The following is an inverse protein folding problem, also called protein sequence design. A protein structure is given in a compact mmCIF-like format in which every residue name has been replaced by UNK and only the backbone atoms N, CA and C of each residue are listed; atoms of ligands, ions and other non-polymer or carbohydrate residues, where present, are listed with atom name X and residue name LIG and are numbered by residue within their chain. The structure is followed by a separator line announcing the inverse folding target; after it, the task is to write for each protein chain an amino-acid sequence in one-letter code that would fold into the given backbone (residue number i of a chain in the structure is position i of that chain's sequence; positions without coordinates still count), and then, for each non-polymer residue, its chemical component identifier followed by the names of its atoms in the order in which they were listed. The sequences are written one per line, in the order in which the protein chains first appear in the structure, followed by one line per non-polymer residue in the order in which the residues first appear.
data_IF_880964631682
#
_entry.id   IF_880964631682
#
_cell.length_a   1.000
_cell.length_b   1.000
_cell.length_c   1.000
_cell.angle_alpha   90.00
_cell.angle_beta   90.00
_cell.angle_gamma   90.00
#
_symmetry.space_group_name_H-M   'P 1'
#
loop_
_entity.id
_entity.type
_entity.pdbx_description
1 polymer ?
#
# COMPACT_ATOMS: atom_id res chain seq x y z
N UNK A 1 19.17 56.80 43.39
CA UNK A 1 18.32 55.96 43.90
C UNK A 1 17.55 55.09 42.87
N UNK A 2 17.63 53.83 42.90
CA UNK A 2 16.89 53.23 41.57
C UNK A 2 16.39 52.24 41.88
N UNK A 3 14.95 52.35 41.38
CA UNK A 3 13.49 51.15 42.05
C UNK A 3 12.47 51.07 41.32
N UNK A 4 12.93 51.35 40.00
CA UNK A 4 11.50 50.20 39.18
C UNK A 4 11.14 49.04 39.28
N UNK A 5 9.69 48.99 39.65
CA UNK A 5 9.06 47.90 39.52
C UNK A 5 9.00 46.90 38.31
N UNK A 6 9.03 46.01 39.16
CA UNK A 6 8.77 44.52 38.16
C UNK A 6 7.20 44.82 37.25
N UNK A 7 7.26 44.38 36.42
CA UNK A 7 6.51 43.85 35.55
C UNK A 7 7.29 42.60 34.32
N UNK A 8 6.36 40.88 34.53
CA UNK A 8 7.02 39.69 34.03
C UNK A 8 6.12 40.11 32.72
N UNK A 9 7.00 40.50 31.95
CA UNK A 9 6.41 40.18 30.57
C UNK A 9 5.76 38.95 29.66
N UNK A 10 4.73 38.81 29.51
CA UNK A 10 3.85 37.82 29.22
C UNK A 10 4.40 36.99 28.06
N UNK A 11 5.16 36.29 28.37
CA UNK A 11 5.44 34.76 27.93
C UNK A 11 4.14 34.14 26.74
N UNK A 12 3.61 34.53 25.63
CA UNK A 12 2.22 34.28 25.33
C UNK A 12 2.95 32.62 24.98
N UNK A 13 2.66 31.82 25.62
CA UNK A 13 3.27 30.21 25.10
C UNK A 13 1.97 30.11 23.71
N UNK A 14 2.92 30.50 22.98
CA UNK A 14 2.96 30.22 21.53
C UNK A 14 2.22 28.55 21.77
N UNK A 15 0.91 28.15 22.16
CA UNK A 15 0.82 26.60 21.92
C UNK A 15 0.38 25.82 20.78
N UNK A 16 1.32 25.45 19.87
CA UNK A 16 1.00 24.97 19.04
C UNK A 16 0.34 23.64 18.79
N UNK A 17 -0.99 23.91 18.22
CA UNK A 17 -1.96 23.12 17.90
C UNK A 17 -1.48 22.02 17.44
N UNK A 18 -1.12 20.74 17.96
CA UNK A 18 -0.39 19.36 17.57
C UNK A 18 -1.41 18.93 16.94
N UNK A 19 -0.95 18.64 15.24
CA UNK A 19 -2.07 18.05 13.92
C UNK A 19 -2.81 16.45 14.58
N UNK A 20 -1.50 16.19 15.39
CA UNK A 20 -1.62 14.67 15.74
C UNK A 20 -3.34 14.34 15.95
N UNK A 21 -4.05 14.90 16.70
CA UNK A 21 -5.42 14.05 17.24
C UNK A 21 -6.23 14.45 16.23
N UNK A 22 -6.25 15.40 15.02
CA UNK A 22 -7.11 15.63 13.53
C UNK A 22 -6.73 14.22 12.55
N UNK A 23 -5.06 14.26 12.53
CA UNK A 23 -5.00 12.71 11.69
C UNK A 23 -5.45 11.79 12.29
N UNK A 24 -5.36 11.51 13.72
CA UNK A 24 -5.96 10.35 14.41
C UNK A 24 -7.30 10.17 13.77
N UNK A 25 -8.20 11.29 14.37
CA UNK A 25 -9.70 11.20 14.14
C UNK A 25 -10.18 11.17 12.00
N UNK A 26 -8.82 11.57 11.37
CA UNK A 26 -9.40 11.39 9.94
C UNK A 26 -8.57 10.00 9.30
N UNK A 27 -8.27 9.72 10.27
CA UNK A 27 -7.68 8.03 9.57
C UNK A 27 -8.76 7.16 10.81
N UNK A 28 -9.11 7.24 11.75
CA UNK A 28 -10.52 6.11 12.31
C UNK A 28 -11.77 6.46 11.05
N UNK A 29 -11.83 7.72 11.25
CA UNK A 29 -12.81 7.94 9.97
C UNK A 29 -12.67 7.02 8.69
N UNK A 30 -11.34 7.88 8.17
CA UNK A 30 -11.28 6.43 6.96
C UNK A 30 -11.78 4.85 6.86
N UNK A 31 -11.09 4.43 8.13
CA UNK A 31 -11.30 2.72 8.51
C UNK A 31 -12.42 2.29 8.33
N UNK A 32 -13.66 3.42 9.20
CA UNK A 32 -15.18 3.50 9.73
C UNK A 32 -15.61 3.22 8.31
N UNK A 33 -15.58 4.77 7.47
CA UNK A 33 -15.97 4.13 6.01
C UNK A 33 -15.73 2.69 4.93
N UNK A 34 -13.96 2.97 4.84
CA UNK A 34 -14.10 1.50 4.36
C UNK A 34 -14.87 0.15 4.84
N UNK A 35 -14.84 0.16 6.39
CA UNK A 35 -15.60 -0.92 6.94
C UNK A 35 -16.54 -1.25 6.20
N UNK A 36 -17.85 -0.12 6.36
CA UNK A 36 -18.82 0.15 6.31
C UNK A 36 -19.36 0.01 4.22
N UNK A 37 -18.32 0.23 3.67
CA UNK A 37 -18.48 0.16 1.85
C UNK A 37 -18.44 -1.07 2.12
N UNK A 38 -17.30 -2.18 2.69
CA UNK A 38 -16.48 -3.50 2.88
C UNK A 38 -18.16 -4.05 2.86
N UNK A 39 -18.87 -3.96 3.82
CA UNK A 39 -19.03 -4.83 4.54
C UNK A 39 -20.51 -4.64 3.86
N UNK A 40 -21.11 -3.39 3.17
CA UNK A 40 -22.16 -3.65 1.95
C UNK A 40 -22.16 -4.11 0.89
N UNK A 41 -20.22 -4.16 0.08
CA UNK A 41 -20.34 -5.00 -1.25
C UNK A 41 -20.44 -6.46 -0.89
N UNK A 42 -19.62 -6.66 0.41
CA UNK A 42 -19.19 -8.43 -0.08
C UNK A 42 -20.04 -9.00 1.30
N UNK A 43 -21.04 -8.57 1.96
CA UNK A 43 -21.86 -9.16 2.45
C UNK A 43 -22.90 -10.06 1.84
N UNK A 44 -23.47 -9.39 0.96
CA UNK A 44 -24.88 -10.06 0.28
C UNK A 44 -24.13 -10.56 -0.55
N UNK A 45 -22.85 -10.93 -1.37
CA UNK A 45 -22.11 -12.16 -2.04
C UNK A 45 -21.92 -13.52 -1.43
N UNK A 46 -21.04 -12.90 -0.10
CA UNK A 46 -20.43 -13.67 0.74
C UNK A 46 -21.94 -14.88 1.15
N UNK A 47 -23.45 -14.17 2.07
CA UNK A 47 -24.52 -14.92 1.97
C UNK A 47 -24.49 -16.01 1.00
N UNK A 48 -24.70 -15.24 -0.38
CA UNK A 48 -25.13 -16.12 -1.57
C UNK A 48 -24.23 -17.28 -2.00
N UNK A 49 -22.46 -16.58 -2.04
CA UNK A 49 -21.66 -17.84 -2.08
C UNK A 49 -22.12 -19.35 -0.70
N UNK A 50 -21.85 -18.68 0.59
CA UNK A 50 -21.98 -19.61 1.64
C UNK A 50 -23.64 -20.77 1.40
N UNK A 51 -24.76 -20.16 1.25
CA UNK A 51 -26.49 -20.86 1.05
C UNK A 51 -26.63 -21.74 -0.36
N UNK A 52 -25.12 -21.27 -1.31
CA UNK A 52 -24.89 -22.12 -2.49
C UNK A 52 -24.24 -23.12 -2.11
N UNK A 53 -23.26 -23.03 -1.50
CA UNK A 53 -21.97 -24.00 -0.79
C UNK A 53 -22.64 -25.15 -0.08
N UNK A 54 -24.13 -24.68 0.58
CA UNK A 54 -24.65 -25.77 1.54
C UNK A 54 -25.95 -26.38 0.64
N UNK A 55 -26.03 -25.93 -0.58
CA UNK A 55 -27.00 -26.64 -1.25
C UNK A 55 -26.19 -27.35 -1.77
N UNK A 56 -25.28 -27.42 -2.89
CA UNK A 56 -24.20 -28.49 -3.54
C UNK A 56 -23.68 -29.47 -2.71
N UNK A 57 -23.76 -29.01 -1.30
CA UNK A 57 -23.09 -30.42 -0.36
C UNK A 57 -24.20 -31.08 0.02
N UNK A 58 -25.55 -30.83 -0.10
CA UNK A 58 -26.92 -31.21 0.11
C UNK A 58 -27.70 -31.86 -1.19
N UNK A 59 -26.85 -31.41 -2.19
CA UNK A 59 -27.25 -32.29 -3.33
C UNK A 59 -26.52 -33.51 -3.63
N UNK A 60 -25.42 -33.19 -3.33
CA UNK A 60 -24.48 -34.53 -3.71
C UNK A 60 -24.14 -35.53 -2.38
N UNK A 61 -24.53 -35.23 -1.04
CA UNK A 61 -25.41 -36.43 -0.55
C UNK A 61 -26.71 -37.19 -0.76
N UNK A 62 -27.57 -36.05 -1.23
CA UNK A 62 -28.59 -37.28 -2.32
C UNK A 62 -28.39 -37.90 -3.36
N UNK A 63 -27.30 -37.33 -4.27
CA UNK A 63 -26.60 -37.85 -5.09
C UNK A 63 -26.29 -39.78 -4.96
N UNK A 64 -25.32 -39.35 -3.79
CA UNK A 64 -24.66 -40.30 -3.33
C UNK A 64 -24.92 -40.84 -1.39
N UNK A 65 -25.96 -41.54 -1.95
CA UNK A 65 -26.83 -42.30 -0.78
C UNK A 65 -25.73 -43.03 0.18
N UNK A 66 -24.91 -43.45 -0.33
CA UNK A 66 -24.00 -44.63 0.38
C UNK A 66 -22.73 -43.77 1.38
N UNK A 67 -22.69 -42.27 0.83
CA UNK A 67 -21.95 -41.45 1.85
C UNK A 67 -23.11 -40.34 2.68
N UNK A 68 -22.31 -40.87 3.84
CA UNK A 68 -23.10 -40.07 5.40
C UNK A 68 -22.36 -38.37 5.47
N UNK A 69 -23.06 -37.87 5.87
CA UNK A 69 -22.79 -36.62 6.25
C UNK A 69 -21.30 -36.38 6.81
N UNK A 70 -20.75 -37.44 8.15
CA UNK A 70 -19.77 -37.84 8.62
C UNK A 70 -18.58 -37.45 8.03
N UNK A 71 -19.18 -38.78 7.21
CA UNK A 71 -17.43 -38.96 6.17
C UNK A 71 -17.36 -38.05 4.69
N UNK A 72 -18.46 -37.51 4.14
CA UNK A 72 -18.36 -35.85 3.50
C UNK A 72 -17.84 -35.24 4.26
N UNK A 73 -18.00 -34.54 5.68
CA UNK A 73 -16.96 -33.52 6.32
C UNK A 73 -15.68 -33.86 6.74
N UNK A 74 -15.42 -34.89 7.29
CA UNK A 74 -13.97 -35.95 7.08
C UNK A 74 -13.46 -36.02 6.22
N UNK A 75 -13.87 -35.89 4.89
CA UNK A 75 -13.51 -35.71 3.36
C UNK A 75 -13.12 -34.27 3.05
N UNK A 76 -13.92 -33.58 3.30
CA UNK A 76 -13.71 -32.07 3.03
C UNK A 76 -12.58 -31.65 3.83
N UNK A 77 -12.37 -31.99 5.58
CA UNK A 77 -11.47 -31.44 5.80
C UNK A 77 -9.78 -31.76 5.27
N UNK A 78 -10.10 -32.90 5.14
CA UNK A 78 -8.79 -33.77 4.47
C UNK A 78 -8.16 -32.85 3.09
N UNK A 79 -9.12 -32.20 2.38
CA UNK A 79 -8.89 -31.42 1.19
C UNK A 79 -8.76 -30.06 1.84
N UNK A 80 -8.65 -29.84 2.56
CA UNK A 80 -8.84 -28.19 3.69
C UNK A 80 -7.58 -28.24 3.68
N UNK A 81 -7.17 -29.29 4.66
CA UNK A 81 -5.65 -29.61 5.48
C UNK A 81 -4.62 -29.70 4.13
N UNK A 82 -4.88 -30.25 3.54
CA UNK A 82 -3.78 -30.26 1.99
C UNK A 82 -3.87 -29.17 1.71
N UNK A 83 -4.90 -28.19 0.89
CA UNK A 83 -4.97 -26.83 0.82
C UNK A 83 -4.53 -26.04 1.72
N UNK A 84 -4.57 -25.99 2.56
CA UNK A 84 -3.57 -25.18 3.42
C UNK A 84 -1.76 -25.55 3.50
N UNK A 85 -1.34 -26.64 3.29
CA UNK A 85 -0.67 -26.96 3.36
C UNK A 85 0.45 -27.22 1.97
N UNK A 86 -0.06 -26.39 0.99
CA UNK A 86 0.05 -25.91 -0.03
C UNK A 86 -0.30 -27.10 -1.65
N UNK A 87 -0.62 -28.47 -0.94
CA UNK A 87 -0.94 -29.17 -2.16
C UNK A 87 -2.99 -29.50 -2.77
N UNK A 88 -2.39 -29.08 -4.08
CA UNK A 88 -3.78 -28.66 -5.10
C UNK A 88 -4.27 -30.45 -4.99
N UNK A 89 -5.54 -30.36 -4.24
CA UNK A 89 -6.40 -31.16 -4.36
C UNK A 89 -6.99 -31.89 -6.01
N UNK A 90 -7.22 -30.69 -6.78
CA UNK A 90 -7.77 -31.52 -8.36
C UNK A 90 -6.53 -31.93 -8.98
N UNK A 91 -4.98 -31.66 -8.57
CA UNK A 91 -3.56 -32.37 -9.05
C UNK A 91 -4.05 -33.51 -9.28
N UNK A 92 -3.32 -33.87 -9.99
CA UNK A 92 -2.95 -35.40 -10.28
C UNK A 92 -1.35 -35.16 -9.76
N UNK A 93 -1.01 -36.77 -9.33
CA UNK A 93 0.09 -36.95 -8.52
C UNK A 93 1.79 -36.53 -9.11
N UNK A 94 1.56 -36.31 -10.42
CA UNK A 94 2.42 -35.60 -11.61
C UNK A 94 2.79 -33.87 -11.33
N UNK A 95 1.93 -33.45 -10.95
CA UNK A 95 2.06 -31.56 -10.78
C UNK A 95 3.78 -31.42 -10.15
N UNK A 96 4.28 -30.76 -10.42
CA UNK A 96 5.46 -29.99 -10.51
C UNK A 96 5.47 -29.65 -8.28
N UNK A 97 6.72 -30.19 -8.23
CA UNK A 97 6.50 -29.56 -6.31
C UNK A 97 6.53 -27.77 -6.56
N UNK A 98 5.81 -27.75 -5.38
CA UNK A 98 5.46 -26.09 -4.80
C UNK A 98 6.44 -25.90 -4.23
N UNK A 99 7.58 -26.26 -3.96
CA UNK A 99 8.85 -26.08 -3.17
C UNK A 99 10.39 -26.15 -4.66
N UNK A 100 9.53 -25.97 -6.19
CA UNK A 100 10.63 -26.15 -6.88
C UNK A 100 11.72 -24.88 -6.69
N UNK A 101 12.46 -24.74 -7.39
CA UNK A 101 13.89 -23.39 -7.00
C UNK A 101 13.38 -22.22 -7.75
N UNK A 102 12.19 -21.87 -8.70
CA UNK A 102 11.82 -21.20 -9.21
C UNK A 102 10.39 -20.16 -7.95
N UNK A 103 9.93 -21.49 -7.08
CA UNK A 103 8.63 -21.24 -6.59
C UNK A 103 9.17 -20.49 -5.39
N UNK A 104 10.31 -21.31 -4.94
CA UNK A 104 11.50 -20.69 -3.80
C UNK A 104 11.68 -19.48 -3.55
N UNK A 105 12.64 -19.70 -4.80
CA UNK A 105 12.97 -18.19 -5.09
C UNK A 105 11.98 -16.69 -4.92
N UNK A 106 10.67 -17.05 -5.83
CA UNK A 106 9.10 -16.27 -5.87
C UNK A 106 9.35 -16.20 -3.97
N UNK A 107 8.82 -17.28 -3.34
CA UNK A 107 8.27 -17.15 -2.06
C UNK A 107 10.05 -16.47 -0.99
N UNK A 108 11.03 -16.82 -1.20
CA UNK A 108 11.28 -15.91 -0.57
C UNK A 108 11.56 -14.62 -0.80
N UNK A 109 11.44 -14.10 -1.86
CA UNK A 109 11.14 -12.53 -2.35
C UNK A 109 9.93 -12.16 -1.88
N UNK A 110 8.65 -12.95 -1.83
CA UNK A 110 7.35 -12.67 -1.17
C UNK A 110 7.53 -12.28 0.42
N UNK A 111 8.32 -13.06 0.95
CA UNK A 111 8.94 -12.83 2.62
C UNK A 111 9.41 -11.60 2.60
N UNK A 112 10.62 -11.30 1.73
CA UNK A 112 11.65 -9.84 2.23
C UNK A 112 10.83 -8.67 1.32
N UNK A 113 9.88 -9.00 0.69
CA UNK A 113 9.06 -7.89 0.33
C UNK A 113 8.20 -6.83 0.91
N UNK A 114 7.60 -7.66 2.13
CA UNK A 114 6.50 -7.88 3.04
C UNK A 114 5.30 -8.48 2.16
N UNK A 115 5.41 -8.61 1.44
CA UNK A 115 4.14 -9.08 0.23
C UNK A 115 3.23 -10.50 0.74
N UNK A 116 3.71 -11.21 1.25
CA UNK A 116 3.69 -12.48 1.36
C UNK A 116 2.40 -13.17 1.30
N UNK A 117 1.75 -12.90 -0.09
CA UNK A 117 0.67 -14.11 -0.43
C UNK A 117 -0.22 -15.02 0.45
N UNK A 118 0.67 -15.95 0.94
CA UNK A 118 -0.20 -16.80 2.02
C UNK A 118 -0.65 -17.75 1.36
N UNK A 119 -0.57 -17.82 0.20
CA UNK A 119 -0.95 -19.08 -1.04
C UNK A 119 -0.04 -20.39 -0.55
N UNK A 120 1.20 -20.29 -0.46
CA UNK A 120 2.67 -20.87 0.32
C UNK A 120 3.39 -20.75 1.66
N UNK A 121 3.25 -21.34 2.63
CA UNK A 121 3.68 -21.13 3.91
C UNK A 121 4.73 -22.14 4.24
N UNK A 122 5.67 -22.35 4.96
CA UNK A 122 6.36 -23.23 5.55
C UNK A 122 5.71 -23.51 6.66
N UNK A 123 5.61 -24.94 6.45
CA UNK A 123 4.62 -26.39 7.57
C UNK A 123 5.76 -26.88 8.18
N UNK A 124 6.98 -26.76 7.72
CA UNK A 124 8.02 -27.43 8.69
C UNK A 124 8.54 -26.48 9.95
N UNK A 125 8.81 -27.10 11.09
CA UNK A 125 9.06 -26.53 12.16
C UNK A 125 10.25 -25.83 11.95
N UNK A 126 11.51 -26.05 11.12
CA UNK A 126 12.44 -25.89 10.68
C UNK A 126 12.87 -24.78 9.73
N UNK A 127 11.34 -24.92 8.53
CA UNK A 127 11.34 -24.17 7.93
C UNK A 127 10.51 -22.78 8.71
N UNK A 128 9.96 -22.81 9.53
CA UNK A 128 9.18 -21.71 9.90
C UNK A 128 10.49 -20.57 10.85
N UNK A 129 11.42 -21.65 11.60
CA UNK A 129 12.47 -20.87 12.49
C UNK A 129 12.56 -20.16 11.39
N UNK A 130 13.49 -20.56 9.89
CA UNK A 130 14.08 -20.51 9.00
C UNK A 130 13.54 -18.83 8.95
N UNK A 131 12.05 -19.00 8.47
CA UNK A 131 11.63 -17.99 8.27
C UNK A 131 11.48 -16.83 9.14
N UNK A 132 11.38 -16.95 9.96
CA UNK A 132 11.74 -15.65 10.98
C UNK A 132 13.40 -15.04 11.09
N UNK A 133 14.03 -16.03 10.76
CA UNK A 133 15.14 -15.17 10.69
C UNK A 133 15.75 -14.34 9.37
N UNK A 134 15.09 -15.25 8.70
CA UNK A 134 14.96 -14.73 7.16
C UNK A 134 14.45 -13.36 7.23
N UNK A 135 13.30 -13.08 7.39
CA UNK A 135 12.06 -11.91 7.39
C UNK A 135 13.15 -10.95 8.44
N UNK A 136 13.47 -11.31 9.23
CA UNK A 136 14.53 -10.23 10.48
C UNK A 136 15.81 -9.35 9.47
N UNK A 137 16.51 -10.27 8.70
CA UNK A 137 17.56 -9.85 8.16
C UNK A 137 17.11 -8.99 6.48
N UNK A 138 15.92 -9.96 6.33
CA UNK A 138 15.91 -9.95 4.94
C UNK A 138 14.88 -8.42 4.42
N UNK A 139 13.75 -8.10 5.40
CA UNK A 139 13.12 -7.02 5.35
C UNK A 139 13.68 -5.80 5.48
N UNK A 140 14.71 -5.60 6.27
CA UNK A 140 15.95 -4.50 6.78
C UNK A 140 16.92 -3.97 5.10
N UNK A 141 17.23 -5.43 4.47
CA UNK A 141 17.83 -5.26 3.79
C UNK A 141 17.39 -5.12 2.83
N UNK A 142 15.78 -5.46 2.19
CA UNK A 142 14.96 -5.10 1.08
C UNK A 142 14.89 -3.38 1.48
N UNK A 143 14.55 -3.16 2.52
CA UNK A 143 14.05 -1.50 2.45
C UNK A 143 14.95 -0.73 2.58
N UNK A 144 16.40 -1.02 2.33
CA UNK A 144 17.82 0.03 2.31
C UNK A 144 17.63 -0.31 1.05
N UNK A 145 18.02 -1.32 0.57
CA UNK A 145 17.51 -1.85 -1.19
C UNK A 145 17.18 -1.01 -1.74
N UNK A 146 15.46 -0.67 -1.59
CA UNK A 146 14.56 -0.17 -2.10
C UNK A 146 14.89 1.71 -2.11
N UNK A 147 15.54 1.91 -1.18
CA UNK A 147 15.88 3.30 -0.56
C UNK A 147 17.19 3.45 -1.51
N UNK A 148 17.80 2.82 -1.74
CA UNK A 148 19.56 2.96 -2.82
C UNK A 148 18.95 3.03 -4.46
N UNK A 149 17.53 2.16 -4.47
CA UNK A 149 16.91 2.10 -5.83
C UNK A 149 16.39 3.58 -6.70
N UNK A 150 15.40 4.05 -5.04
CA UNK A 150 14.72 5.27 -5.30
C UNK A 150 15.87 6.62 -4.96
N UNK A 151 16.89 6.72 -4.74
CA UNK A 151 18.03 7.67 -5.06
C UNK A 151 18.31 7.39 -6.08
N UNK A 152 19.02 6.16 -6.91
CA UNK A 152 18.91 6.42 -8.06
C UNK A 152 18.08 6.88 -9.31
N UNK A 153 17.07 6.43 -8.97
CA UNK A 153 15.71 6.89 -9.46
C UNK A 153 15.73 8.59 -9.73
N UNK A 154 15.60 8.94 -8.21
CA UNK A 154 15.58 10.29 -8.44
C UNK A 154 17.27 11.34 -8.99
N UNK A 155 18.16 10.50 -9.06
CA UNK A 155 19.42 10.66 -9.70
C UNK A 155 19.63 10.74 -11.18
N UNK A 156 18.73 9.75 -11.83
CA UNK A 156 18.52 10.19 -12.81
C UNK A 156 17.81 11.19 -13.41
N UNK A 157 16.39 11.45 -12.62
CA UNK A 157 15.84 12.48 -13.14
C UNK A 157 16.64 13.69 -12.97
N UNK A 158 17.40 13.96 -12.08
CA UNK A 158 18.08 15.28 -12.19
C UNK A 158 19.34 15.46 -13.08
N UNK A 159 19.31 13.82 -13.55
CA UNK A 159 20.44 13.89 -14.70
C UNK A 159 20.21 14.54 -16.07
N UNK A 160 18.84 13.62 -16.25
CA UNK A 160 18.19 14.12 -17.16
C UNK A 160 17.32 16.10 -17.18
N UNK A 161 17.51 16.47 -16.08
CA UNK A 161 17.08 18.25 -15.65
C UNK A 161 18.69 19.01 -16.51
N UNK A 162 19.33 18.37 -16.32
CA UNK A 162 20.70 19.24 -16.24
C UNK A 162 21.39 19.60 -17.83
N UNK A 163 20.13 18.07 -18.62
CA UNK A 163 20.51 18.54 -20.14
C UNK A 163 19.76 19.77 -21.14
N UNK A 164 19.12 20.28 -19.79
CA UNK A 164 18.06 21.01 -20.05
C UNK A 164 18.09 21.95 -19.16
N UNK A 165 19.00 23.46 -19.31
CA UNK A 165 19.41 24.48 -18.87
C UNK A 165 18.70 25.63 -18.92
N UNK A 166 17.42 26.04 -18.64
CA UNK A 166 17.06 26.75 -18.43
C UNK A 166 16.78 28.03 -17.52
N UNK A 167 16.87 29.66 -17.63
CA UNK A 167 17.18 30.47 -16.66
C UNK A 167 15.68 30.73 -16.07
N UNK A 168 15.50 31.01 -14.68
CA UNK A 168 14.63 31.76 -13.90
C UNK A 168 12.87 30.55 -13.28
N UNK A 169 12.20 31.54 -13.72
CA UNK A 169 10.56 30.49 -13.20
C UNK A 169 10.45 29.73 -14.34
N UNK A 170 10.51 29.33 -15.38
CA UNK A 170 11.10 28.29 -16.37
C UNK A 170 11.37 27.05 -16.14
N UNK A 171 12.82 27.06 -14.74
CA UNK A 171 13.04 25.94 -14.29
C UNK A 171 12.43 25.31 -14.03
N UNK A 172 11.76 25.95 -12.96
CA UNK A 172 10.71 25.49 -11.95
C UNK A 172 9.52 24.58 -12.60
N UNK A 173 9.10 25.25 -13.36
CA UNK A 173 8.19 24.77 -14.77
C UNK A 173 8.34 23.28 -15.50
N UNK A 174 9.68 23.93 -15.57
CA UNK A 174 10.23 22.21 -16.38
C UNK A 174 10.47 21.21 -15.25
N UNK A 175 11.22 21.58 -14.59
CA UNK A 175 11.01 20.39 -13.47
C UNK A 175 10.31 19.83 -12.73
N UNK A 176 8.83 20.15 -12.79
CA UNK A 176 7.31 19.95 -12.40
C UNK A 176 7.03 18.99 -13.62
N UNK A 177 7.35 19.24 -14.80
CA UNK A 177 7.12 18.73 -16.07
C UNK A 177 7.54 17.40 -15.85
N UNK A 178 9.09 17.70 -16.42
CA UNK A 178 9.82 16.30 -16.30
C UNK A 178 10.15 15.18 -15.03
N UNK A 179 9.51 15.70 -14.30
CA UNK A 179 9.07 15.07 -13.20
C UNK A 179 7.39 14.20 -13.40
N UNK A 180 6.34 14.90 -13.69
CA UNK A 180 5.49 14.59 -14.12
C UNK A 180 5.55 13.56 -15.32
N UNK A 181 6.19 13.69 -16.28
CA UNK A 181 6.39 12.62 -17.85
C UNK A 181 7.24 11.40 -17.07
N UNK A 182 8.35 11.71 -16.49
CA UNK A 182 9.02 10.60 -15.09
C UNK A 182 7.93 9.35 -14.80
N UNK A 183 7.16 10.33 -13.32
CA UNK A 183 6.21 9.30 -13.12
C UNK A 183 5.21 8.98 -13.47
N UNK A 184 4.50 9.63 -14.89
CA UNK A 184 3.46 8.93 -15.77
C UNK A 184 3.67 7.47 -16.26
N UNK A 185 5.35 7.98 -17.17
CA UNK A 185 5.88 6.85 -17.79
C UNK A 185 6.43 5.40 -16.95
N UNK A 186 6.89 5.54 -15.49
CA UNK A 186 7.23 4.63 -15.02
C UNK A 186 5.83 4.06 -14.48
N UNK A 187 4.62 4.71 -13.76
CA UNK A 187 3.50 4.18 -13.99
C UNK A 187 3.19 3.32 -14.98
N UNK A 188 2.69 3.74 -16.28
CA UNK A 188 2.39 2.84 -17.53
C UNK A 188 3.17 1.66 -17.43
N UNK A 189 4.74 1.97 -17.32
CA UNK A 189 5.34 0.59 -17.51
C UNK A 189 5.38 -0.31 -16.41
N UNK A 190 4.96 0.11 -15.01
CA UNK A 190 5.25 -0.99 -13.67
C UNK A 190 3.91 -1.32 -13.28
N UNK A 191 2.87 -0.72 -13.71
CA UNK A 191 1.35 -0.67 -13.32
C UNK A 191 0.23 -0.98 -14.52
N UNK A 192 0.52 -0.93 -15.58
CA UNK A 192 -0.58 -0.84 -16.44
C UNK A 192 -0.39 -1.27 -17.05
N UNK A 193 0.78 -1.64 -17.74
CA UNK A 193 1.58 -2.83 -18.76
C UNK A 193 1.31 -4.30 -18.33
N UNK A 194 1.86 -4.65 -17.30
CA UNK A 194 1.96 -5.81 -16.18
C UNK A 194 0.97 -6.72 -16.37
N UNK A 195 -0.48 -6.40 -16.38
CA UNK A 195 -1.72 -6.40 -16.38
C UNK A 195 -1.90 -7.38 -18.08
N UNK A 196 -1.70 -6.19 -18.82
CA UNK A 196 -1.43 -7.06 -19.85
C UNK A 196 -1.03 -8.63 -20.34
N UNK A 197 0.59 -8.75 -19.88
CA UNK A 197 1.12 -9.68 -19.98
C UNK A 197 0.62 -10.99 -19.11
N UNK A 198 0.08 -11.08 -17.67
CA UNK A 198 -0.46 -11.56 -16.50
C UNK A 198 -1.54 -12.14 -17.50
N UNK A 199 -3.02 -11.18 -18.24
CA UNK A 199 -4.05 -11.36 -18.96
C UNK A 199 -3.99 -12.40 -19.84
N UNK A 200 -2.70 -12.43 -20.51
CA UNK A 200 -2.68 -13.45 -21.52
C UNK A 200 -2.08 -14.95 -21.40
N UNK A 201 -0.96 -14.82 -20.34
CA UNK A 201 -0.07 -15.79 -19.41
C UNK A 201 -1.32 -16.47 -18.25
N UNK A 202 -2.04 -16.00 -17.40
CA UNK A 202 -3.25 -16.35 -16.16
C UNK A 202 -4.20 -16.31 -17.04
N UNK A 203 -4.52 -15.78 -18.22
CA UNK A 203 -5.84 -16.33 -18.74
C UNK A 203 -6.80 -15.44 -18.07
N UNK A 204 -6.44 -14.32 -16.73
CA UNK A 204 -7.66 -13.40 -16.21
C UNK A 204 -7.82 -12.16 -17.18
N UNK A 205 -8.90 -11.48 -16.70
CA UNK A 205 -9.08 -10.40 -17.42
C UNK A 205 -8.02 -9.36 -16.94
N UNK A 206 -8.31 -8.79 -17.98
CA UNK A 206 -7.13 -7.20 -17.44
C UNK A 206 -7.33 -6.33 -16.56
N UNK A 207 -9.12 -6.60 -15.96
CA UNK A 207 -9.06 -5.81 -14.45
C UNK A 207 -8.36 -6.65 -13.28
N UNK A 208 -8.57 -8.35 -13.43
CA UNK A 208 -7.65 -9.19 -12.28
C UNK A 208 -6.54 -8.60 -12.24
N UNK A 209 -5.90 -8.56 -13.64
CA UNK A 209 -4.45 -8.30 -13.72
C UNK A 209 -4.19 -7.01 -13.15
N UNK A 210 -4.46 -6.08 -13.20
CA UNK A 210 -4.60 -4.75 -12.61
C UNK A 210 -4.65 -5.21 -11.06
N UNK A 211 -6.06 -5.37 -10.88
CA UNK A 211 -5.90 -5.70 -9.38
C UNK A 211 -4.81 -6.72 -8.84
N UNK A 212 -4.28 -7.59 -9.48
CA UNK A 212 -3.46 -8.67 -8.67
C UNK A 212 -1.63 -7.59 -9.14
N UNK A 213 -1.82 -6.32 -10.22
CA UNK A 213 -0.65 -5.58 -9.79
C UNK A 213 -0.44 -4.66 -8.95
N UNK A 214 -1.71 -4.17 -8.88
CA UNK A 214 -1.83 -3.22 -7.31
C UNK A 214 -1.44 -3.61 -5.88
N UNK A 215 -2.20 -4.66 -5.83
CA UNK A 215 -2.25 -5.36 -4.78
C UNK A 215 -1.07 -5.77 -4.36
N UNK A 216 -0.36 -6.38 -5.07
CA UNK A 216 1.14 -6.99 -5.01
C UNK A 216 2.01 -5.86 -5.00
N UNK A 217 2.37 -4.85 -5.58
CA UNK A 217 3.41 -3.59 -5.49
C UNK A 217 2.74 -2.98 -4.31
N UNK A 218 1.81 -2.80 -3.84
CA UNK A 218 1.03 -2.00 -2.63
C UNK A 218 1.54 -2.89 -1.47
N UNK A 219 2.33 -3.75 -1.38
CA UNK A 219 2.51 -5.23 -0.59
C UNK A 219 1.70 -5.13 0.47
N UNK A 220 0.35 -5.57 -0.13
CA UNK A 220 -1.05 -6.25 0.73
C UNK A 220 -0.70 -7.40 0.22
N UNK A 221 -1.01 -7.95 -0.82
CA UNK A 221 -0.42 -9.66 -1.06
C UNK A 221 -1.52 -10.12 -0.67
N UNK A 222 -2.99 -10.74 -0.57
CA UNK A 222 -3.70 -11.00 -0.60
C UNK A 222 -3.58 -12.46 -0.97
N UNK A 223 -2.91 -12.78 -2.16
CA UNK A 223 -2.57 -14.37 -2.49
C UNK A 223 -4.26 -15.00 -2.71
N UNK A 224 -5.37 -14.38 -3.26
CA UNK A 224 -6.53 -14.59 -3.90
C UNK A 224 -5.65 -15.00 -5.53
N UNK A 225 -4.90 -13.84 -5.72
CA UNK A 225 -4.39 -14.25 -7.21
C UNK A 225 -3.02 -14.11 -7.63
N UNK A 226 -2.37 -15.51 -7.43
CA UNK A 226 -0.65 -15.71 -7.80
C UNK A 226 -0.66 -16.28 -8.91
N UNK A 227 0.48 -15.69 -9.85
CA UNK A 227 0.71 -16.60 -10.68
C UNK A 227 1.45 -17.25 -10.86
N UNK A 228 1.12 -18.68 -11.84
CA UNK A 228 1.89 -19.54 -12.15
C UNK A 228 1.20 -20.61 -11.32
N UNK A 229 -0.15 -20.53 -10.40
CA UNK A 229 -0.62 -21.69 -9.64
C UNK A 229 -1.63 -22.32 -10.15
N UNK A 230 -2.18 -21.96 -12.03
CA UNK A 230 -2.81 -22.97 -12.33
C UNK A 230 -2.35 -24.58 -13.05
N UNK A 231 -2.61 -25.51 -12.11
CA UNK A 231 -1.96 -26.89 -12.60
C UNK A 231 -2.80 -27.22 -14.08
N UNK A 232 -3.44 -26.86 -14.75
CA UNK A 232 -4.25 -27.22 -15.87
C UNK A 232 -3.17 -26.22 -16.83
N UNK A 233 -2.00 -25.40 -16.31
CA UNK A 233 -1.38 -24.45 -17.55
C UNK A 233 0.26 -25.13 -17.75
N UNK A 234 0.66 -25.14 -18.41
CA UNK A 234 2.27 -25.12 -18.62
C UNK A 234 2.84 -23.65 -18.75
N UNK A 235 3.58 -23.23 -17.37
CA UNK A 235 4.07 -21.94 -17.45
C UNK A 235 5.89 -22.53 -17.92
N UNK A 236 6.31 -20.96 -18.41
CA UNK A 236 7.96 -21.54 -18.68
C UNK A 236 8.24 -21.52 -16.68
N UNK A 237 9.55 -22.12 -16.53
CA UNK A 237 10.08 -22.30 -15.20
C UNK A 237 11.05 -20.57 -14.93
N UNK A 238 11.44 -19.88 -15.74
CA UNK A 238 11.76 -18.89 -15.36
C UNK A 238 10.69 -17.84 -15.17
N UNK A 239 9.09 -17.95 -15.29
CA UNK A 239 8.18 -16.76 -15.47
C UNK A 239 8.29 -16.12 -13.94
N UNK A 240 8.16 -17.21 -12.78
CA UNK A 240 8.13 -16.37 -11.69
C UNK A 240 8.84 -15.92 -11.14
N UNK A 241 10.52 -16.19 -11.59
CA UNK A 241 11.45 -15.61 -11.36
C UNK A 241 11.39 -14.20 -12.13
N UNK A 242 11.21 -13.71 -13.10
CA UNK A 242 11.08 -12.86 -13.77
C UNK A 242 9.64 -11.52 -13.40
N UNK A 243 8.95 -12.87 -12.68
CA UNK A 243 7.64 -12.03 -11.98
C UNK A 243 8.54 -11.11 -10.65
N UNK A 244 8.74 -11.85 -9.95
CA UNK A 244 9.94 -11.69 -8.96
C UNK A 244 10.60 -10.52 -8.95
N UNK A 245 11.48 -10.68 -9.76
CA UNK A 245 12.59 -9.39 -10.47
C UNK A 245 11.58 -8.30 -11.10
N UNK A 246 10.35 -8.07 -11.25
CA UNK A 246 9.56 -6.97 -11.70
C UNK A 246 9.12 -6.35 -10.91
N UNK A 247 8.50 -7.52 -9.70
CA UNK A 247 8.11 -7.26 -8.21
C UNK A 247 9.24 -5.96 -7.04
N UNK A 248 10.21 -6.53 -7.68
CA UNK A 248 11.23 -5.67 -6.46
C UNK A 248 11.55 -4.15 -7.60
N UNK A 249 11.34 -4.27 -8.83
CA UNK A 249 11.48 -2.78 -9.31
C UNK A 249 10.33 -2.02 -9.28
N UNK A 250 9.24 -2.75 -9.36
CA UNK A 250 7.81 -2.22 -9.21
C UNK A 250 7.28 -1.62 -7.62
N UNK A 251 8.36 -2.24 -6.78
CA UNK A 251 8.09 -1.55 -5.40
C UNK A 251 8.92 -0.17 -5.37
N UNK A 252 10.12 -0.24 -6.45
CA UNK A 252 11.04 0.82 -6.08
C UNK A 252 10.56 1.46 -6.40
N UNK A 253 9.36 1.42 -7.28
CA UNK A 253 8.92 2.78 -8.27
C UNK A 253 7.85 3.51 -7.35
N UNK A 254 7.08 2.08 -6.83
CA UNK A 254 5.55 2.56 -6.06
C UNK A 254 6.38 3.33 -4.71
N UNK A 255 6.91 3.05 -4.19
CA UNK A 255 8.10 3.78 -2.92
C UNK A 255 8.49 5.25 -3.09
N UNK A 256 9.10 5.24 -4.82
CA UNK A 256 9.18 6.93 -5.08
C UNK A 256 8.11 7.65 -4.90
N UNK A 257 6.90 7.04 -5.97
CA UNK A 257 5.26 7.83 -6.19
C UNK A 257 5.33 8.15 -4.64
N UNK A 258 4.79 6.81 -3.26
CA UNK A 258 4.72 7.75 -2.28
C UNK A 258 5.24 8.61 -1.43
N UNK A 259 6.63 8.19 -1.52
CA UNK A 259 7.62 9.44 -1.08
C UNK A 259 7.38 10.81 -1.78
N UNK A 260 7.15 10.83 -3.39
CA UNK A 260 6.98 12.42 -3.68
C UNK A 260 5.80 12.91 -3.51
N UNK A 261 4.56 11.58 -3.31
CA UNK A 261 3.35 11.97 -2.85
C UNK A 261 3.31 12.69 -1.90
N UNK A 262 3.89 12.14 -0.37
CA UNK A 262 4.34 12.47 1.17
C UNK A 262 4.49 13.94 1.24
N UNK A 263 5.94 14.00 0.58
CA UNK A 263 6.14 15.40 -0.13
C UNK A 263 5.70 16.77 -0.44
N UNK A 264 4.82 15.88 -1.39
CA UNK A 264 3.85 17.43 -2.01
C UNK A 264 2.58 17.37 -1.22
N UNK A 265 2.34 16.47 -0.52
CA UNK A 265 1.22 16.59 0.98
C UNK A 265 1.56 17.34 1.56
N UNK A 266 2.53 17.43 2.01
CA UNK A 266 3.46 17.92 3.25
C UNK A 266 3.48 19.60 3.08
N UNK A 267 3.89 20.06 1.96
CA UNK A 267 4.44 21.13 1.01
C UNK A 267 3.16 21.80 1.13
N UNK A 268 1.60 21.33 0.23
CA UNK A 268 0.49 21.39 0.40
C UNK A 268 -0.07 21.96 1.52
N UNK A 269 0.28 21.10 2.60
CA UNK A 269 -0.46 21.45 3.77
C UNK A 269 -0.04 22.24 4.58
N UNK A 270 1.30 22.63 4.27
CA UNK A 270 2.10 23.59 4.88
C UNK A 270 1.51 24.96 4.11
N UNK A 271 1.78 24.72 3.00
CA UNK A 271 1.59 26.37 2.57
C UNK A 271 0.16 26.58 2.74
N UNK A 272 -1.15 25.58 2.63
CA UNK A 272 -2.50 26.32 3.19
C UNK A 272 -2.53 26.51 4.60
N UNK A 273 -1.62 26.33 5.49
CA UNK A 273 -1.72 26.92 7.00
C UNK A 273 -0.99 27.88 6.81
N UNK A 274 0.05 28.58 6.33
CA UNK A 274 0.91 29.46 6.21
C UNK A 274 -0.26 30.51 5.65
N UNK A 275 -1.09 30.65 4.88
CA UNK A 275 -1.96 31.41 4.31
C UNK A 275 -3.05 31.34 5.11
N UNK A 276 -3.69 30.72 6.15
CA UNK A 276 -4.34 30.47 7.03
C UNK A 276 -3.97 31.92 7.95
N UNK A 277 -2.80 31.45 8.75
CA UNK A 277 -2.11 32.23 9.75
C UNK A 277 -1.62 33.72 9.59
N UNK A 278 -1.73 33.92 7.91
CA UNK A 278 -1.63 35.41 7.05
C UNK A 278 -3.02 35.85 7.42
N UNK A 279 -4.18 34.91 7.18
CA UNK A 279 -5.32 35.51 6.91
C UNK A 279 -5.70 35.68 8.45
N UNK A 280 -5.36 35.19 9.39
CA UNK A 280 -6.19 35.43 10.95
C UNK A 280 -5.46 36.78 11.18
N UNK A 281 -3.88 36.91 11.49
CA UNK A 281 -3.57 38.39 11.59
C UNK A 281 -3.58 39.22 11.02
N UNK A 282 -4.12 39.61 9.59
CA UNK A 282 -4.34 40.67 8.75
C UNK A 282 -6.04 40.71 9.01
N UNK A 283 -6.60 40.16 9.79
CA UNK A 283 -8.19 40.10 10.48
C UNK A 283 -7.87 40.57 12.10
N UNK A 284 -6.93 40.17 12.21
CA UNK A 284 -6.78 40.49 14.05
C UNK A 284 -6.24 42.91 13.74
N UNK A 285 -5.38 42.63 12.70
CA UNK A 285 -5.11 44.00 12.54
C UNK A 285 -6.31 45.28 12.43
N UNK A 286 -6.64 44.84 11.07
CA UNK A 286 -7.97 45.17 11.10
C UNK A 286 -8.90 45.58 12.01
N UNK A 287 -9.55 44.58 13.01
CA UNK A 287 -10.03 44.85 13.93
C UNK A 287 -9.64 45.77 15.17
N UNK A 288 -8.53 46.04 15.46
CA UNK A 288 -7.97 46.77 15.97
C UNK A 288 -7.49 48.05 15.67
N UNK A 289 -7.82 48.47 14.38
CA UNK A 289 -7.76 49.82 13.90
C UNK A 289 -9.37 50.63 13.82
N UNK A 290 -10.32 49.81 13.68
CA UNK A 290 -11.95 49.62 13.72
C UNK A 290 -12.05 49.60 15.13
N UNK A 291 -11.49 49.56 16.73
CA UNK A 291 -11.95 49.84 18.25
C UNK A 291 -12.03 51.66 17.83
N UNK A 292 -12.63 52.05 18.53
CA UNK A 292 -12.73 53.82 19.01
C UNK A 292 -12.15 53.85 20.12
N UNK A 293 -10.78 54.48 19.83
CA UNK A 293 -9.94 55.20 20.76
C UNK A 293 -10.81 55.48 22.15
N UNK A 294 -10.87 54.92 23.51
CA UNK A 294 -11.48 54.42 24.58
C UNK A 294 -10.83 55.92 25.28
N UNK A 295 -12.09 56.83 25.22
CA UNK A 295 -11.78 58.31 25.72
C UNK A 295 -10.98 58.03 27.20
N UNK A 296 -9.70 59.25 27.24
CA UNK A 296 -9.11 59.86 28.15
C UNK A 296 -9.98 60.26 29.42
N UNK A 297 -10.45 59.91 30.20
CA UNK A 297 -11.02 60.62 30.97
C UNK A 297 -9.73 61.75 31.74
N UNK A 298 -10.31 62.61 31.43
CA UNK A 298 -10.31 64.30 31.65
C UNK A 298 -10.32 64.48 33.54
N UNK A 299 -9.65 64.49 34.48
CA UNK A 299 -9.72 64.48 35.47
C UNK A 299 -9.04 65.93 35.30
N UNK A 300 -10.03 67.33 36.11
CA UNK A 300 -9.23 68.02 36.30
C UNK A 300 -8.83 68.58 37.90
N UNK A 301 -8.10 69.05 37.61
CA UNK A 301 -6.74 70.00 38.85
C UNK A 301 -8.34 70.74 39.54
#
# INVERSE_FOLDING_TARGET
QQQSSSMPLLALHNRQISWTPLLVLGYLFYLLLGAMVFQHLEKQAETHFRDQFQLEKLKFLQNYTCLDRQALEKFVQVLMEAWEKGVNPEGNSTNPSNWDFSNSFFFAGTVVTTIGYGNLSPSTVAGQIFCVFYALFGVPLNLAFLNQLGKGLSAHLLTLERWVPKPGRAQVQYHFIMLAIFLTTGTLLFLVFPPLVFSYVEGWSYGEGFYFTFITLSTIGFGDYVVGTNPNKHYIPVYRSLTAIWIVFGLAWLALVFNVGADLMEKFLQLKWHKSDLSLAERATTKLEDEPEQSRIHIPS
#
